data_IF_345293382160
#
_entry.id   IF_345293382160
#
_cell.length_a   1.000
_cell.length_b   1.000
_cell.length_c   1.000
_cell.angle_alpha   90.00
_cell.angle_beta   90.00
_cell.angle_gamma   90.00
#
_symmetry.space_group_name_H-M   'P 1'
#
loop_
_entity.id
_entity.type
_entity.pdbx_description
1 polymer ?
#
# COMPACT_ATOMS: atom_id res chain seq x y z
N UNK A 1 -10.27 49.43 20.02
CA UNK A 1 -10.61 48.28 19.53
C UNK A 1 -9.55 48.00 18.51
N UNK A 2 -8.63 47.00 18.45
CA UNK A 2 -7.92 46.89 17.56
C UNK A 2 -8.90 46.03 16.04
N UNK A 3 -8.28 46.68 15.35
CA UNK A 3 -8.78 46.72 13.82
C UNK A 3 -8.15 45.70 13.21
N UNK A 4 -7.99 44.37 13.55
CA UNK A 4 -7.50 43.15 12.85
C UNK A 4 -7.79 43.65 11.44
N UNK A 5 -6.80 43.82 10.46
CA UNK A 5 -6.83 43.78 9.48
C UNK A 5 -7.36 42.73 8.41
N UNK A 6 -8.29 42.56 7.51
CA UNK A 6 -8.78 41.50 6.81
C UNK A 6 -7.74 40.76 6.17
N UNK A 7 -7.07 41.13 6.26
CA UNK A 7 -5.42 40.45 5.23
C UNK A 7 -4.87 39.35 6.50
N UNK A 8 -4.40 39.83 7.68
CA UNK A 8 -3.95 38.78 8.86
C UNK A 8 -5.18 37.63 9.28
N UNK A 9 -6.74 38.36 8.93
CA UNK A 9 -6.90 36.65 8.77
C UNK A 9 -7.39 35.84 8.48
N UNK A 10 -7.08 36.53 6.80
CA UNK A 10 -7.52 35.52 5.40
C UNK A 10 -5.86 34.82 5.68
N UNK A 11 -4.75 35.34 6.16
CA UNK A 11 -3.12 34.38 6.39
C UNK A 11 -3.58 33.47 7.53
N UNK A 12 -4.53 34.05 8.48
CA UNK A 12 -4.42 32.89 9.57
C UNK A 12 -5.31 31.37 9.11
N UNK A 13 -6.56 32.01 8.37
CA UNK A 13 -7.14 31.23 7.67
C UNK A 13 -6.84 29.60 6.92
N UNK A 14 -5.97 30.99 6.26
CA UNK A 14 -4.54 30.10 5.14
C UNK A 14 -3.86 28.86 6.00
N UNK A 15 -3.19 29.37 6.90
CA UNK A 15 -2.65 28.62 7.75
C UNK A 15 -3.16 27.49 8.61
N UNK A 16 -3.97 27.93 9.01
CA UNK A 16 -5.28 26.95 9.56
C UNK A 16 -5.58 25.70 8.85
N UNK A 17 -6.00 26.13 7.59
CA UNK A 17 -6.41 25.26 6.22
C UNK A 17 -5.05 24.21 6.13
N UNK A 18 -3.79 24.87 5.51
CA UNK A 18 -2.76 23.86 5.57
C UNK A 18 -2.26 23.46 7.00
N UNK A 19 -2.28 23.64 7.67
CA UNK A 19 -2.28 22.52 8.93
C UNK A 19 -2.90 21.43 8.93
N UNK A 20 -4.38 21.97 8.94
CA UNK A 20 -5.31 20.72 9.15
C UNK A 20 -4.98 19.55 8.10
N UNK A 21 -4.92 20.19 6.90
CA UNK A 21 -4.84 19.35 5.88
C UNK A 21 -3.78 18.61 6.02
N UNK A 22 -2.47 19.06 6.84
CA UNK A 22 -1.58 18.08 6.75
C UNK A 22 -1.56 17.33 7.90
N UNK A 23 -2.20 17.27 8.96
CA UNK A 23 -2.69 16.34 9.21
C UNK A 23 -3.65 15.07 8.92
N UNK A 24 -4.26 15.81 8.18
CA UNK A 24 -4.94 14.79 7.35
C UNK A 24 -3.99 14.18 6.49
N UNK A 25 -3.47 14.58 5.90
CA UNK A 25 -2.65 13.82 4.83
C UNK A 25 -1.50 13.14 5.81
N UNK A 26 -1.22 13.32 6.95
CA UNK A 26 -0.18 12.38 7.50
C UNK A 26 -0.94 11.26 8.75
N UNK A 27 -2.24 11.39 8.87
CA UNK A 27 -3.15 10.37 9.59
C UNK A 27 -3.25 9.28 8.11
N UNK A 28 -3.88 9.91 7.10
CA UNK A 28 -3.98 8.77 5.93
C UNK A 28 -2.24 8.04 5.65
N UNK A 29 -1.61 8.55 5.61
CA UNK A 29 -0.23 8.29 5.37
C UNK A 29 0.41 7.23 6.68
N UNK A 30 -0.40 7.43 7.86
CA UNK A 30 -0.13 6.43 9.07
C UNK A 30 -1.17 5.41 9.27
N UNK A 31 -2.16 5.69 8.65
CA UNK A 31 -3.45 4.04 8.17
C UNK A 31 -2.72 3.44 7.24
N UNK A 32 -2.19 4.56 6.12
CA UNK A 32 -2.15 3.51 4.72
C UNK A 32 -0.98 2.67 5.23
N UNK A 33 0.24 3.18 5.79
CA UNK A 33 1.35 2.45 6.18
C UNK A 33 0.90 1.47 7.16
N UNK A 34 0.04 1.27 8.32
CA UNK A 34 0.00 0.75 8.79
C UNK A 34 -1.16 -0.64 8.29
N UNK A 35 -1.75 -0.40 7.34
CA UNK A 35 -2.37 -1.53 6.19
C UNK A 35 -1.75 -2.34 5.91
N UNK A 36 -0.28 -1.85 5.29
CA UNK A 36 0.32 -2.67 4.23
C UNK A 36 1.38 -3.73 5.63
N UNK A 37 1.92 -2.76 6.32
CA UNK A 37 2.51 -4.05 7.65
C UNK A 37 1.53 -4.99 7.67
N UNK A 38 0.20 -4.70 8.01
CA UNK A 38 -0.81 -6.41 7.81
C UNK A 38 -0.42 -7.24 6.45
N UNK A 39 -0.54 -6.33 5.37
CA UNK A 39 -0.27 -7.29 4.36
C UNK A 39 1.17 -7.78 4.14
N UNK A 40 2.00 -7.56 4.64
CA UNK A 40 3.35 -7.50 5.01
C UNK A 40 3.79 -9.15 5.55
N UNK A 41 2.52 -9.21 6.35
CA UNK A 41 2.69 -10.13 7.74
C UNK A 41 2.18 -10.92 6.78
N UNK A 42 0.98 -10.88 6.11
CA UNK A 42 0.27 -12.44 5.69
C UNK A 42 1.04 -12.41 4.21
N UNK A 43 1.93 -11.84 3.78
CA UNK A 43 2.58 -12.44 2.54
C UNK A 43 3.46 -12.79 3.25
N UNK A 44 4.39 -12.46 4.38
CA UNK A 44 5.61 -13.62 5.21
C UNK A 44 4.92 -14.68 4.99
N UNK A 45 3.85 -14.63 5.86
CA UNK A 45 3.32 -15.96 6.76
C UNK A 45 3.45 -16.74 5.47
N UNK A 46 2.72 -16.54 4.63
CA UNK A 46 2.78 -17.17 3.13
C UNK A 46 3.85 -17.75 2.83
N UNK A 47 4.94 -16.66 2.62
CA UNK A 47 6.70 -17.32 2.06
C UNK A 47 6.83 -18.21 2.91
N UNK A 48 6.78 -18.36 4.46
CA UNK A 48 7.17 -19.40 5.03
C UNK A 48 6.38 -20.62 5.37
N UNK A 49 5.20 -20.60 4.68
CA UNK A 49 4.43 -21.85 4.77
C UNK A 49 4.79 -23.02 4.11
N UNK A 50 5.87 -24.15 4.94
CA UNK A 50 5.82 -25.17 4.23
C UNK A 50 5.06 -26.19 3.66
N UNK A 51 3.56 -25.71 3.69
CA UNK A 51 2.77 -26.56 2.87
C UNK A 51 2.83 -26.20 1.42
N UNK A 52 3.18 -25.21 1.19
CA UNK A 52 2.86 -24.72 -0.51
C UNK A 52 4.17 -25.18 -0.96
N UNK A 53 3.82 -24.86 -2.39
CA UNK A 53 4.72 -25.47 -3.70
C UNK A 53 6.30 -23.79 -3.58
N UNK A 54 7.69 -24.45 -3.31
CA UNK A 54 8.95 -23.49 -3.53
C UNK A 54 8.72 -22.34 -4.30
N UNK A 55 8.10 -22.39 -5.59
CA UNK A 55 7.29 -21.92 -6.52
C UNK A 55 6.32 -19.99 -6.12
N UNK A 56 5.47 -20.95 -5.36
CA UNK A 56 4.89 -19.98 -4.46
C UNK A 56 5.37 -19.05 -3.66
N UNK A 57 6.11 -19.87 -2.39
CA UNK A 57 7.26 -19.28 -1.48
C UNK A 57 7.78 -17.93 -2.13
N UNK A 58 8.26 -17.94 -3.24
CA UNK A 58 8.85 -17.41 -3.63
C UNK A 58 8.21 -16.54 -4.32
N UNK A 59 7.01 -16.65 -5.15
CA UNK A 59 5.87 -15.57 -5.39
C UNK A 59 5.87 -14.90 -4.18
N UNK A 60 4.92 -15.26 -3.04
CA UNK A 60 5.27 -14.66 -1.63
C UNK A 60 6.25 -14.09 -0.95
N UNK A 61 7.20 -14.23 -0.79
CA UNK A 61 8.58 -13.46 -1.01
C UNK A 61 8.70 -12.63 -2.01
N UNK A 62 8.51 -11.90 -3.32
CA UNK A 62 8.18 -11.33 -3.85
C UNK A 62 7.16 -10.09 -3.75
N UNK A 63 5.95 -10.48 -3.02
CA UNK A 63 5.20 -9.60 -2.87
C UNK A 63 5.31 -9.23 -1.53
N UNK A 64 6.36 -9.31 -0.32
CA UNK A 64 6.59 -8.94 0.86
C UNK A 64 7.57 -8.04 0.24
N UNK A 65 8.23 -8.25 0.00
CA UNK A 65 9.61 -7.39 -0.87
C UNK A 65 9.04 -5.94 -1.26
N UNK A 66 7.98 -6.23 -1.98
CA UNK A 66 7.18 -4.92 -3.13
C UNK A 66 6.74 -4.20 -1.99
N UNK A 67 5.80 -4.87 -0.65
CA UNK A 67 5.01 -4.19 -0.06
C UNK A 67 6.11 -3.13 0.93
N UNK A 68 7.46 -3.84 1.78
CA UNK A 68 8.03 -2.80 1.97
C UNK A 68 8.90 -1.82 1.18
N UNK A 69 8.97 -1.86 -0.11
CA UNK A 69 9.10 -0.82 -0.69
C UNK A 69 8.30 -0.11 -0.64
N UNK A 70 6.82 -0.21 -1.04
CA UNK A 70 5.86 0.92 -1.28
C UNK A 70 6.13 1.48 -0.09
N UNK A 71 5.71 0.68 1.67
CA UNK A 71 6.45 1.33 2.69
C UNK A 71 7.35 2.65 2.71
N UNK A 72 8.42 2.35 2.19
CA UNK A 72 9.69 2.74 2.35
C UNK A 72 9.26 4.28 1.58
N UNK A 73 8.75 4.26 0.45
CA UNK A 73 7.99 5.47 -0.71
C UNK A 73 7.26 6.02 -0.11
N UNK A 74 6.02 5.66 0.60
CA UNK A 74 5.16 6.14 1.51
C UNK A 74 5.66 7.14 2.28
N UNK A 75 6.10 6.35 3.43
CA UNK A 75 7.12 7.24 4.41
C UNK A 75 7.58 8.64 4.27
N UNK A 76 8.59 8.39 3.30
CA UNK A 76 9.58 9.45 2.70
C UNK A 76 8.62 10.66 1.62
N UNK A 77 8.13 9.86 0.89
CA UNK A 77 6.87 10.84 -0.07
C UNK A 77 5.42 10.30 -0.43
N UNK A 78 4.60 11.31 0.67
CA UNK A 78 3.12 10.85 0.14
C UNK A 78 2.77 11.90 -1.03
N UNK A 79 2.75 10.89 -1.99
CA UNK A 79 1.99 11.45 -3.30
C UNK A 79 0.59 10.43 -3.34
N UNK A 80 -0.74 10.74 -3.74
CA UNK A 80 -1.89 9.92 -3.86
C UNK A 80 -1.86 9.51 -4.95
N UNK A 81 -1.26 9.54 -6.36
CA UNK A 81 -1.06 9.47 -7.44
C UNK A 81 0.03 8.23 -7.69
N UNK A 82 1.04 8.56 -6.81
CA UNK A 82 2.21 7.46 -6.73
C UNK A 82 1.86 6.53 -6.10
N UNK A 83 0.92 6.51 -4.83
CA UNK A 83 -0.08 5.24 -3.93
C UNK A 83 -1.00 4.76 -5.01
N UNK A 84 -1.65 5.20 -5.68
CA UNK A 84 -2.85 4.26 -6.49
C UNK A 84 -1.88 3.52 -7.30
N UNK A 85 -1.04 4.00 -8.20
CA UNK A 85 -0.46 2.86 -8.82
C UNK A 85 0.55 1.98 -8.19
N UNK A 86 1.04 1.98 -7.24
CA UNK A 86 1.69 1.35 -6.19
C UNK A 86 0.55 -0.14 -5.61
N UNK A 87 -0.57 0.35 -5.51
CA UNK A 87 -1.09 -0.54 -5.23
C UNK A 87 -2.02 -1.27 -5.94
N UNK A 88 -2.20 -0.49 -7.37
CA UNK A 88 -2.57 -1.65 -8.70
C UNK A 88 -1.59 -2.45 -9.00
N UNK A 89 -0.31 -2.09 -8.78
CA UNK A 89 0.97 -3.53 -8.58
C UNK A 89 0.61 -4.36 -7.86
N UNK A 90 0.45 -4.20 -6.55
CA UNK A 90 0.15 -5.01 -5.38
C UNK A 90 -0.43 -5.80 -5.82
N UNK A 91 -1.85 -5.29 -6.46
CA UNK A 91 -2.83 -6.48 -6.66
C UNK A 91 -2.70 -7.59 -7.77
N UNK A 92 -1.89 -6.71 -8.99
CA UNK A 92 -1.84 -7.82 -10.15
C UNK A 92 -0.43 -8.78 -9.22
N UNK A 93 0.33 -8.29 -8.67
CA UNK A 93 1.30 -9.63 -7.84
C UNK A 93 0.41 -10.39 -6.66
N UNK A 94 -0.40 -9.99 -6.40
CA UNK A 94 -1.37 -10.95 -5.49
C UNK A 94 -2.30 -12.01 -6.58
N UNK A 95 -3.04 -11.18 -7.44
CA UNK A 95 -3.27 -12.15 -8.49
C UNK A 95 -2.47 -12.97 -9.09
N UNK A 96 -1.45 -12.51 -9.26
CA UNK A 96 -0.30 -14.20 -10.16
C UNK A 96 -0.17 -14.90 -9.11
N UNK A 97 0.07 -14.41 -7.23
CA UNK A 97 0.43 -15.77 -6.33
C UNK A 97 -0.79 -16.19 -6.35
N UNK A 98 -2.11 -15.77 -6.39
CA UNK A 98 -3.37 -16.70 -6.32
C UNK A 98 -3.75 -17.39 -7.49
N UNK A 99 -4.05 -17.20 -8.93
CA UNK A 99 -4.46 -17.66 -10.10
C UNK A 99 -3.79 -18.90 -10.60
N UNK A 100 -2.15 -19.14 -9.71
CA UNK A 100 -1.60 -20.24 -10.38
C UNK A 100 -2.32 -21.60 -9.77
N UNK A 101 -3.41 -21.24 -8.79
CA UNK A 101 -4.20 -22.47 -8.33
C UNK A 101 -5.62 -22.82 -9.44
N UNK A 102 -5.72 -22.52 -10.28
CA UNK A 102 -6.79 -23.01 -11.32
C UNK A 102 -5.51 -23.76 -12.35
N UNK A 103 -4.83 -23.88 -13.04
CA UNK A 103 -4.33 -24.07 -14.44
C UNK A 103 -3.46 -25.90 -14.20
N UNK A 104 -3.94 -26.04 -13.18
CA UNK A 104 -3.18 -27.39 -13.00
C UNK A 104 -4.23 -28.77 -12.69
N UNK A 105 -5.25 -28.58 -13.44
CA UNK A 105 -6.19 -29.29 -13.43
C UNK A 105 -6.65 -29.88 -14.16
N UNK A 106 -6.38 -29.67 -15.65
CA UNK A 106 -6.64 -30.05 -16.90
C UNK A 106 -5.68 -30.01 -17.52
N UNK A 107 -5.17 -31.00 -17.96
CA UNK A 107 -4.04 -31.87 -19.20
C UNK A 107 -4.21 -33.07 -18.32
N UNK A 108 -4.73 -34.21 -18.42
CA UNK A 108 -5.18 -35.63 -18.09
C UNK A 108 -6.20 -36.33 -18.67
N UNK A 109 -6.11 -36.87 -20.44
CA UNK A 109 -6.76 -37.93 -20.95
C UNK A 109 -7.91 -37.44 -21.61
N UNK A 110 -7.96 -37.06 -22.81
CA UNK A 110 -8.99 -38.52 -23.37
C UNK A 110 -9.24 -37.90 -25.25
N UNK A 111 -8.45 -38.34 -26.21
CA UNK A 111 -9.04 -38.64 -27.26
C UNK A 111 -7.96 -38.74 -28.47
#
# INVERSE_FOLDING_TARGET
MVKISRNTMIKNRIQKLRTNLKIDTQKLREETIQNLKELFTLAKNQAQNENIKLKQRQTWTRVATYICQVINTIATHFDERQIDQDLQKLEELINEATTKTKTQKTTTTTS
#
